data_IF_906648728713
#
_entry.id   IF_906648728713
#
_cell.length_a   1.000
_cell.length_b   1.000
_cell.length_c   1.000
_cell.angle_alpha   90.00
_cell.angle_beta   90.00
_cell.angle_gamma   90.00
#
_symmetry.space_group_name_H-M   'P 1'
#
loop_
_entity.id
_entity.type
_entity.pdbx_description
1 polymer ?
#
# COMPACT_ATOMS: atom_id res chain seq x y z
N UNK A 1 -20.09 -21.65 -12.25
CA UNK A 1 -18.89 -20.73 -12.81
C UNK A 1 -18.29 -21.37 -13.97
N UNK A 2 -17.82 -20.32 -14.34
CA UNK A 2 -16.72 -21.05 -15.83
C UNK A 2 -15.36 -21.17 -14.60
N UNK A 3 -14.79 -22.20 -15.11
CA UNK A 3 -13.35 -22.52 -15.02
C UNK A 3 -12.30 -21.38 -14.73
N UNK A 4 -11.81 -21.57 -14.02
CA UNK A 4 -10.67 -20.34 -13.79
C UNK A 4 -9.75 -21.06 -14.81
N UNK A 5 -9.30 -19.55 -15.52
CA UNK A 5 -8.66 -19.94 -16.77
C UNK A 5 -7.24 -20.78 -16.20
N UNK A 6 -6.24 -21.72 -16.50
CA UNK A 6 -5.07 -21.83 -16.14
C UNK A 6 -4.24 -21.31 -15.93
N UNK A 7 -3.29 -21.75 -15.16
CA UNK A 7 -1.97 -21.03 -14.48
C UNK A 7 -1.09 -20.49 -15.52
N UNK A 8 -0.22 -19.40 -16.11
CA UNK A 8 0.54 -19.54 -16.81
C UNK A 8 1.59 -20.33 -16.47
N UNK A 9 2.13 -21.13 -17.09
CA UNK A 9 3.22 -22.20 -16.85
C UNK A 9 4.59 -20.96 -16.03
N UNK A 10 5.73 -21.64 -15.51
CA UNK A 10 7.03 -20.84 -15.13
C UNK A 10 7.97 -21.42 -15.94
N UNK A 11 8.50 -19.73 -16.36
CA UNK A 11 9.32 -20.26 -17.43
C UNK A 11 10.69 -20.31 -16.94
N UNK A 12 11.43 -21.38 -16.95
CA UNK A 12 12.85 -21.06 -16.81
C UNK A 12 13.91 -21.11 -17.87
N UNK A 13 14.65 -19.76 -17.63
CA UNK A 13 15.69 -19.45 -19.31
C UNK A 13 16.90 -20.11 -18.26
N UNK A 14 17.45 -20.70 -19.11
CA UNK A 14 18.80 -21.37 -18.96
C UNK A 14 20.18 -20.44 -19.49
N UNK A 15 20.92 -19.37 -19.40
CA UNK A 15 21.91 -18.80 -19.68
C UNK A 15 23.24 -19.74 -19.19
N UNK A 16 23.74 -20.21 -20.21
CA UNK A 16 24.96 -20.77 -19.92
C UNK A 16 26.21 -20.47 -19.52
N UNK A 17 26.33 -18.75 -19.98
CA UNK A 17 27.55 -17.91 -20.27
C UNK A 17 27.51 -16.81 -19.40
N UNK A 18 26.17 -16.93 -18.30
CA UNK A 18 26.19 -15.56 -18.16
C UNK A 18 26.07 -14.44 -18.71
N UNK A 19 25.35 -14.51 -20.02
CA UNK A 19 25.50 -13.32 -20.88
C UNK A 19 24.75 -11.97 -20.13
N UNK A 20 25.38 -11.02 -20.25
CA UNK A 20 25.26 -9.56 -20.12
C UNK A 20 23.95 -8.85 -20.91
N UNK A 21 24.06 -9.76 -21.92
CA UNK A 21 22.46 -9.67 -22.96
C UNK A 21 21.11 -9.89 -22.37
N UNK A 22 21.27 -11.05 -21.41
CA UNK A 22 19.90 -11.58 -20.86
C UNK A 22 19.86 -10.60 -19.88
N UNK A 23 21.04 -9.90 -18.56
CA UNK A 23 21.06 -9.06 -17.64
C UNK A 23 20.13 -8.15 -18.09
N UNK A 24 20.65 -7.14 -18.96
CA UNK A 24 20.38 -5.98 -19.68
C UNK A 24 19.25 -5.89 -20.08
N UNK A 25 18.78 -7.09 -20.91
CA UNK A 25 17.34 -7.09 -21.61
C UNK A 25 16.19 -7.27 -20.81
N UNK A 26 16.19 -8.20 -19.77
CA UNK A 26 15.51 -7.99 -18.59
C UNK A 26 15.21 -7.34 -17.89
N UNK A 27 16.40 -6.17 -17.37
CA UNK A 27 16.62 -4.85 -16.62
C UNK A 27 15.51 -4.38 -17.56
N UNK A 28 16.01 -3.80 -19.25
CA UNK A 28 15.00 -2.55 -19.74
C UNK A 28 13.92 -3.08 -19.71
N UNK A 29 13.07 -4.26 -19.57
CA UNK A 29 11.75 -4.98 -19.32
C UNK A 29 11.26 -4.40 -18.23
N UNK A 30 12.13 -3.91 -16.91
CA UNK A 30 11.11 -3.31 -16.35
C UNK A 30 10.77 -2.46 -16.24
N UNK A 31 9.31 -2.28 -16.34
CA UNK A 31 8.13 -0.88 -16.12
C UNK A 31 7.14 -1.45 -15.54
N UNK A 32 7.49 -1.03 -14.20
CA UNK A 32 6.08 -0.98 -13.17
C UNK A 32 4.51 -0.49 -14.24
N UNK A 33 4.66 0.42 -14.27
CA UNK A 33 3.45 0.92 -14.97
C UNK A 33 2.70 0.10 -16.08
N UNK A 34 3.19 -0.51 -16.87
CA UNK A 34 3.03 -1.71 -17.59
C UNK A 34 2.82 -2.93 -16.61
N UNK A 35 3.05 -2.95 -15.70
CA UNK A 35 2.95 -4.49 -14.93
C UNK A 35 4.15 -5.51 -15.30
N UNK A 36 4.86 -4.62 -15.37
CA UNK A 36 6.55 -6.10 -15.54
C UNK A 36 7.40 -5.08 -14.75
N UNK A 37 7.57 -6.56 -13.46
CA UNK A 37 8.68 -6.48 -12.90
C UNK A 37 9.85 -7.19 -12.95
N UNK A 38 11.45 -6.46 -12.64
CA UNK A 38 12.60 -7.36 -13.09
C UNK A 38 13.07 -7.52 -11.68
N UNK A 39 13.01 -8.30 -11.38
CA UNK A 39 13.70 -8.61 -9.59
C UNK A 39 15.45 -9.03 -9.87
N UNK A 40 16.36 -8.12 -9.65
CA UNK A 40 17.56 -8.60 -9.42
C UNK A 40 18.35 -8.49 -8.20
N UNK A 41 18.25 -10.09 -7.08
CA UNK A 41 18.22 -10.09 -6.24
C UNK A 41 19.81 -9.72 -5.86
N UNK A 42 20.13 -8.78 -4.44
CA UNK A 42 21.13 -8.43 -4.29
C UNK A 42 22.46 -9.35 -4.11
N UNK A 43 23.44 -8.84 -3.95
CA UNK A 43 24.53 -9.62 -3.90
C UNK A 43 24.70 -9.95 -2.08
N UNK A 44 24.78 -11.57 -1.91
CA UNK A 44 23.80 -11.67 -0.22
C UNK A 44 22.69 -11.39 0.02
N UNK A 45 21.93 -11.54 -0.65
CA UNK A 45 20.44 -11.63 -0.37
C UNK A 45 20.32 -13.37 0.18
N UNK A 46 20.52 -13.91 0.97
CA UNK A 46 20.63 -15.14 1.64
C UNK A 46 19.20 -15.38 2.49
N UNK A 47 18.27 -13.97 3.00
CA UNK A 47 17.55 -15.09 3.89
C UNK A 47 16.34 -13.86 3.15
N UNK A 48 15.09 -14.45 3.31
CA UNK A 48 14.04 -14.36 2.50
C UNK A 48 13.23 -12.97 3.01
N UNK A 49 14.00 -12.20 3.69
CA UNK A 49 13.39 -10.78 4.26
C UNK A 49 14.50 -9.92 3.50
N UNK A 50 15.52 -10.35 2.57
CA UNK A 50 16.27 -9.73 1.69
C UNK A 50 15.52 -9.86 0.50
N UNK A 51 15.04 -11.22 -0.06
CA UNK A 51 14.45 -11.26 -0.99
C UNK A 51 12.91 -10.06 -1.09
N UNK A 52 11.90 -10.41 0.17
CA UNK A 52 11.02 -9.42 0.02
C UNK A 52 11.42 -7.93 -0.12
N UNK A 53 12.55 -7.77 0.55
CA UNK A 53 13.10 -5.89 0.55
C UNK A 53 13.07 -5.58 -1.23
N UNK A 54 14.21 -6.74 -1.87
CA UNK A 54 14.08 -6.59 -3.27
C UNK A 54 12.85 -6.21 -4.03
N UNK A 55 12.14 -7.40 -3.53
CA UNK A 55 11.02 -7.31 -4.89
C UNK A 55 9.51 -5.79 -4.15
N UNK A 56 10.17 -5.41 -2.83
CA UNK A 56 9.60 -4.01 -2.63
C UNK A 56 9.99 -3.33 -3.28
N UNK A 57 11.74 -2.86 -3.52
CA UNK A 57 12.42 -2.02 -4.23
C UNK A 57 11.89 -1.98 -5.35
N UNK A 58 12.05 -3.34 -6.22
CA UNK A 58 11.40 -3.46 -7.66
C UNK A 58 9.74 -3.28 -7.93
N UNK A 59 9.10 -3.11 -7.20
CA UNK A 59 7.49 -2.40 -7.12
C UNK A 59 7.71 -0.59 -6.90
N UNK A 60 9.02 -0.39 -6.45
CA UNK A 60 8.89 1.05 -6.29
C UNK A 60 8.47 1.61 -4.40
N UNK A 61 8.61 0.66 -4.46
CA UNK A 61 8.41 0.63 -2.94
C UNK A 61 9.99 0.90 -1.89
N UNK A 62 9.52 1.86 -0.38
CA UNK A 62 10.61 1.72 0.27
C UNK A 62 10.70 0.37 0.97
N UNK A 63 11.93 0.03 1.41
CA UNK A 63 12.51 -1.79 1.64
C UNK A 63 11.92 -1.80 3.06
N UNK A 64 11.31 -1.21 4.08
CA UNK A 64 11.31 -1.09 5.13
C UNK A 64 10.20 -0.85 5.54
N UNK A 65 9.17 -1.65 6.62
CA UNK A 65 7.72 -1.30 6.88
C UNK A 65 7.95 -0.56 8.72
N UNK A 66 7.52 0.65 8.33
CA UNK A 66 7.22 1.58 10.01
C UNK A 66 6.49 0.51 10.61
N UNK A 67 6.53 0.41 11.98
CA UNK A 67 5.70 -0.18 12.93
C UNK A 67 6.25 -1.03 14.12
N UNK A 68 5.69 -1.73 14.54
CA UNK A 68 5.80 -2.65 15.82
C UNK A 68 5.15 -4.01 15.36
N UNK A 69 6.17 -5.13 15.61
CA UNK A 69 5.76 -6.60 15.01
C UNK A 69 5.43 -7.05 15.87
N UNK A 70 4.93 -8.75 15.97
CA UNK A 70 4.97 -9.27 17.00
C UNK A 70 5.67 -10.18 16.60
N UNK A 71 7.07 -10.19 18.04
CA UNK A 71 8.13 -10.92 17.37
C UNK A 71 9.24 -10.56 16.77
N UNK A 72 9.31 -9.42 16.84
CA UNK A 72 10.17 -8.17 16.20
C UNK A 72 10.62 -8.30 14.69
N UNK A 73 10.26 -9.04 13.75
CA UNK A 73 10.65 -9.76 12.85
C UNK A 73 9.28 -9.08 11.63
N UNK A 74 9.92 -7.89 10.46
CA UNK A 74 8.66 -7.56 9.51
C UNK A 74 8.42 -7.81 8.48
N UNK A 75 7.23 -8.34 8.54
CA UNK A 75 6.46 -9.32 7.74
C UNK A 75 6.57 -8.73 6.20
N UNK A 76 7.86 -8.27 5.82
CA UNK A 76 7.96 -7.95 4.31
C UNK A 76 7.76 -8.79 3.41
N UNK A 77 7.85 -10.19 3.70
CA UNK A 77 7.18 -11.09 2.49
C UNK A 77 5.59 -10.69 2.52
N UNK A 78 5.24 -11.27 3.20
CA UNK A 78 3.49 -10.50 3.12
C UNK A 78 2.98 -8.96 2.73
N UNK A 79 4.26 -7.85 2.87
CA UNK A 79 3.61 -6.89 2.15
C UNK A 79 4.08 -7.06 0.66
N UNK A 80 5.32 -7.62 0.39
CA UNK A 80 5.48 -7.33 -1.04
C UNK A 80 4.38 -8.16 -1.99
N UNK A 81 3.93 -9.47 -1.03
CA UNK A 81 2.75 -10.40 -1.62
C UNK A 81 1.43 -10.06 -2.11
N UNK A 82 1.30 -8.61 -0.68
CA UNK A 82 -0.09 -8.17 -0.90
C UNK A 82 0.21 -6.87 -2.15
N UNK A 83 1.18 -6.50 -2.48
CA UNK A 83 1.52 -5.23 -3.28
C UNK A 83 1.46 -6.04 -4.68
N UNK A 84 2.00 -7.25 -4.57
CA UNK A 84 2.00 -7.88 -6.21
C UNK A 84 0.22 -8.61 -6.41
N UNK A 85 -0.38 -8.71 -5.25
CA UNK A 85 -2.15 -8.63 -5.79
C UNK A 85 -2.74 -7.80 -6.23
N UNK A 86 -2.14 -6.27 -5.37
CA UNK A 86 -3.39 -5.31 -5.77
C UNK A 86 -2.91 -4.51 -7.00
N UNK A 87 -1.30 -4.15 -7.27
CA UNK A 87 -1.28 -3.47 -8.27
C UNK A 87 -1.02 -4.47 -9.80
N UNK A 88 -1.49 -3.91 -10.75
CA UNK A 88 -1.73 -4.43 -12.20
C UNK A 88 -0.58 -5.05 -12.64
N UNK A 89 0.60 -6.21 -12.05
CA UNK A 89 1.50 -6.30 -12.09
C UNK A 89 0.83 -7.42 -13.02
N UNK A 90 1.48 -8.09 -14.00
CA UNK A 90 1.53 -9.23 -14.69
C UNK A 90 2.55 -10.30 -14.53
N UNK A 91 3.75 -9.53 -14.83
CA UNK A 91 5.35 -10.52 -14.87
C UNK A 91 6.08 -10.14 -13.95
N UNK A 92 6.33 -11.18 -13.46
CA UNK A 92 8.05 -11.04 -12.52
C UNK A 92 9.22 -11.52 -13.40
N UNK A 93 10.15 -11.16 -13.50
CA UNK A 93 11.40 -11.87 -14.32
C UNK A 93 12.18 -11.42 -12.65
N UNK A 94 12.81 -12.97 -12.56
CA UNK A 94 13.53 -13.59 -11.33
C UNK A 94 15.09 -13.56 -12.12
N UNK A 95 16.21 -12.34 -11.60
CA UNK A 95 17.55 -12.27 -12.53
C UNK A 95 18.63 -13.52 -11.53
N UNK A 96 19.45 -14.28 -11.62
CA UNK A 96 20.59 -14.89 -11.05
C UNK A 96 19.00 -15.85 -10.09
N UNK A 97 18.39 -16.71 -10.67
CA UNK A 97 17.70 -17.21 -9.83
C UNK A 97 18.19 -19.05 -9.57
N UNK A 98 19.20 -18.91 -9.85
CA UNK A 98 20.49 -20.32 -9.68
C UNK A 98 20.85 -19.76 -8.54
N UNK A 99 21.10 -18.71 -7.63
CA UNK A 99 21.53 -18.57 -6.31
C UNK A 99 20.09 -18.65 -5.08
N UNK A 100 19.11 -18.98 -5.77
CA UNK A 100 17.85 -18.55 -4.51
C UNK A 100 18.17 -20.35 -4.28
N UNK A 101 17.60 -20.42 -2.99
CA UNK A 101 17.07 -21.51 -1.83
C UNK A 101 16.24 -22.60 -1.99
N UNK A 102 16.04 -23.56 -2.40
CA UNK A 102 14.54 -24.48 -2.48
C UNK A 102 13.35 -23.65 -1.71
N UNK A 103 13.29 -22.92 -0.63
CA UNK A 103 12.72 -21.92 0.05
C UNK A 103 11.87 -20.86 -0.85
N UNK A 104 13.12 -20.29 -0.87
CA UNK A 104 13.09 -18.93 -1.97
C UNK A 104 11.97 -19.28 -3.07
N UNK A 105 12.89 -20.22 -3.96
CA UNK A 105 12.17 -20.37 -5.56
C UNK A 105 10.60 -20.38 -5.31
N UNK A 106 10.45 -21.84 -3.75
CA UNK A 106 9.29 -22.05 -3.69
C UNK A 106 8.08 -21.01 -3.48
N UNK A 107 8.37 -20.31 -2.38
CA UNK A 107 7.78 -18.77 -2.18
C UNK A 107 7.16 -17.81 -3.62
N UNK A 108 8.49 -18.01 -4.54
CA UNK A 108 7.97 -17.20 -5.61
C UNK A 108 6.59 -18.20 -6.42
N UNK A 109 7.06 -19.44 -6.92
CA UNK A 109 6.08 -20.30 -7.34
C UNK A 109 4.59 -20.10 -6.67
N UNK A 110 4.86 -19.97 -5.17
CA UNK A 110 3.20 -19.50 -4.71
C UNK A 110 2.97 -18.54 -4.82
N UNK A 111 4.12 -17.54 -4.70
CA UNK A 111 3.64 -15.94 -4.78
C UNK A 111 3.18 -15.83 -6.46
N UNK A 112 3.61 -16.54 -8.04
CA UNK A 112 2.85 -16.86 -9.43
C UNK A 112 1.63 -17.48 -9.02
N UNK A 113 1.31 -18.49 -8.48
CA UNK A 113 -0.23 -19.79 -7.93
C UNK A 113 -1.23 -18.64 -7.23
N UNK A 114 -1.02 -17.62 -6.61
CA UNK A 114 -1.57 -16.65 -5.90
C UNK A 114 -2.35 -15.49 -6.32
N UNK A 115 -0.92 -14.81 -7.47
CA UNK A 115 -0.82 -13.68 -8.52
C UNK A 115 -1.65 -13.99 -9.97
N UNK A 116 -1.32 -15.24 -10.66
CA UNK A 116 -1.81 -15.57 -11.71
C UNK A 116 -0.59 -14.87 -12.35
N UNK A 117 0.28 -14.09 -12.00
CA UNK A 117 1.87 -13.86 -12.81
C UNK A 117 2.42 -14.43 -13.52
N UNK A 118 3.24 -14.27 -14.99
CA UNK A 118 3.98 -15.16 -15.35
C UNK A 118 5.55 -14.57 -14.52
N UNK A 119 5.78 -15.69 -13.99
CA UNK A 119 7.07 -15.77 -13.54
C UNK A 119 7.82 -16.55 -14.49
N UNK A 120 9.07 -15.60 -14.85
CA UNK A 120 10.41 -16.13 -15.29
C UNK A 120 11.65 -15.98 -14.49
N UNK A 121 12.09 -17.48 -14.21
CA UNK A 121 13.36 -17.49 -13.58
C UNK A 121 14.65 -17.81 -14.24
N UNK A 122 15.53 -16.38 -14.25
CA UNK A 122 16.89 -16.75 -15.37
C UNK A 122 18.04 -17.19 -14.23
N UNK A 123 18.30 -18.45 -15.02
CA UNK A 123 19.19 -19.14 -14.08
C UNK A 123 20.70 -19.25 -15.22
N UNK A 124 21.93 -18.38 -14.62
CA UNK A 124 22.46 -18.47 -15.20
C UNK A 124 24.22 -19.78 -14.89
N UNK A 125 23.33 -21.01 -15.57
CA UNK A 125 24.02 -22.43 -15.30
C UNK A 125 23.39 -22.80 -16.63
N UNK A 126 24.12 -23.61 -17.27
CA UNK A 126 23.97 -25.01 -18.22
C UNK A 126 22.77 -25.98 -17.78
N UNK A 127 22.51 -26.12 -16.73
CA UNK A 127 21.69 -27.03 -16.17
C UNK A 127 20.49 -26.40 -14.94
N UNK A 128 19.50 -26.74 -14.53
CA UNK A 128 18.41 -25.98 -13.86
C UNK A 128 19.61 -27.06 -12.08
N UNK A 129 19.41 -25.99 -11.52
CA UNK A 129 20.26 -26.32 -9.71
C UNK A 129 18.99 -27.57 -9.20
N UNK A 130 19.14 -28.13 -8.48
CA UNK A 130 18.51 -29.03 -8.01
C UNK A 130 17.84 -28.01 -6.93
N UNK A 131 17.61 -26.87 -6.32
CA UNK A 131 17.06 -26.53 -5.16
C UNK A 131 15.77 -25.35 -6.40
N UNK A 132 16.23 -25.30 -7.26
CA UNK A 132 15.08 -24.08 -8.76
C UNK A 132 14.29 -25.82 -9.16
N UNK A 133 15.20 -26.94 -9.62
CA UNK A 133 14.04 -27.97 -9.87
C UNK A 133 13.09 -28.69 -8.87
N UNK A 134 13.84 -28.95 -7.83
CA UNK A 134 12.31 -29.04 -6.80
C UNK A 134 11.00 -28.13 -6.15
N UNK A 135 11.62 -27.10 -6.56
CA UNK A 135 10.52 -25.66 -6.50
C UNK A 135 9.73 -25.86 -7.62
N UNK A 136 10.30 -25.58 -8.78
CA UNK A 136 9.31 -25.33 -9.71
C UNK A 136 8.55 -26.88 -10.57
N UNK A 137 8.96 -28.01 -9.61
CA UNK A 137 8.36 -29.28 -10.06
C UNK A 137 6.89 -29.25 -9.31
N UNK A 138 6.92 -27.94 -8.48
CA UNK A 138 5.34 -28.20 -7.90
C UNK A 138 4.29 -27.35 -8.65
N UNK A 139 5.05 -27.15 -9.91
CA UNK A 139 3.87 -26.13 -10.78
C UNK A 139 4.41 -26.65 -12.32
N UNK A 140 3.41 -25.99 -13.33
CA UNK A 140 3.60 -26.53 -14.57
C UNK A 140 4.90 -25.22 -15.04
N UNK A 141 5.99 -25.95 -15.93
CA UNK A 141 7.00 -25.49 -16.47
C UNK A 141 7.73 -25.25 -17.49
N UNK A 142 8.07 -24.65 -17.86
CA UNK A 142 8.69 -24.52 -19.29
C UNK A 142 10.44 -24.21 -19.27
N UNK A 143 11.29 -24.91 -20.18
CA UNK A 143 12.61 -24.77 -20.05
C UNK A 143 12.80 -24.30 -21.61
N UNK A 144 13.87 -22.54 -21.58
CA UNK A 144 14.45 -22.49 -22.47
C UNK A 144 15.70 -22.01 -22.31
N UNK A 145 16.66 -22.06 -23.76
CA UNK A 145 17.93 -21.56 -23.91
C UNK A 145 17.79 -19.99 -24.66
N UNK A 146 16.85 -20.64 -25.39
CA UNK A 146 16.88 -19.70 -26.35
C UNK A 146 16.65 -18.10 -25.74
N UNK A 147 17.39 -17.10 -26.34
CA UNK A 147 17.25 -16.29 -26.12
C UNK A 147 16.18 -14.91 -26.62
N UNK A 148 15.84 -15.46 -27.89
CA UNK A 148 14.95 -14.86 -28.54
C UNK A 148 13.27 -15.19 -28.00
N UNK A 149 13.07 -16.17 -27.18
CA UNK A 149 12.08 -17.13 -26.51
C UNK A 149 12.33 -16.19 -25.07
N UNK A 150 13.47 -16.31 -24.34
CA UNK A 150 13.44 -15.90 -23.13
C UNK A 150 12.96 -14.22 -23.40
N UNK A 151 12.94 -13.27 -24.29
CA UNK A 151 13.01 -11.86 -24.47
C UNK A 151 11.28 -11.53 -24.59
N UNK A 152 10.93 -12.82 -25.24
CA UNK A 152 9.33 -12.93 -24.81
C UNK A 152 8.21 -12.81 -23.45
N UNK A 153 9.05 -13.69 -22.70
CA UNK A 153 8.80 -13.73 -21.67
C UNK A 153 8.97 -12.58 -20.74
N UNK A 154 10.46 -11.69 -21.08
CA UNK A 154 10.51 -10.55 -20.19
C UNK A 154 9.55 -9.40 -20.48
N UNK A 155 9.16 -9.31 -22.33
CA UNK A 155 8.17 -7.90 -22.57
C UNK A 155 7.13 -8.35 -22.45
N UNK A 156 6.59 -10.00 -22.85
CA UNK A 156 5.19 -10.44 -23.10
C UNK A 156 4.61 -9.66 -24.59
N UNK A 157 3.51 -9.97 -25.32
CA UNK A 157 2.74 -9.24 -26.04
C UNK A 157 2.85 -7.78 -25.39
N UNK A 158 2.68 -7.47 -26.59
CA UNK A 158 3.29 -5.44 -26.70
C UNK A 158 1.96 -4.67 -26.36
N UNK A 159 1.97 -4.55 -25.02
CA UNK A 159 0.61 -3.75 -24.99
C UNK A 159 0.53 -1.90 -25.09
N UNK A 160 -0.18 -1.89 -25.49
CA UNK A 160 -0.09 -0.30 -26.22
C UNK A 160 0.16 0.29 -24.73
N UNK A 161 1.55 1.21 -24.69
CA UNK A 161 2.19 1.85 -24.31
C UNK A 161 1.29 3.15 -23.81
N UNK A 162 0.85 3.52 -22.15
CA UNK A 162 -0.01 4.55 -22.23
C UNK A 162 1.16 5.60 -21.83
N UNK A 163 0.96 6.82 -22.35
CA UNK A 163 2.47 7.78 -22.35
C UNK A 163 2.48 7.86 -21.07
N UNK A 164 3.85 7.79 -20.82
CA UNK A 164 4.70 8.55 -19.26
C UNK A 164 4.03 9.68 -19.10
N UNK A 165 3.15 10.28 -18.30
CA UNK A 165 2.86 11.10 -17.40
C UNK A 165 4.09 11.83 -16.71
N UNK A 166 5.41 12.13 -17.44
CA UNK A 166 6.56 12.95 -16.44
C UNK A 166 5.90 14.52 -15.74
N UNK A 167 5.63 13.77 -14.51
CA UNK A 167 5.76 14.57 -13.42
C UNK A 167 7.03 15.75 -13.50
N UNK A 168 7.29 16.86 -14.05
CA UNK A 168 8.62 17.91 -13.26
C UNK A 168 8.67 17.69 -12.17
N UNK A 169 9.76 16.73 -11.79
CA UNK A 169 10.65 16.62 -10.60
C UNK A 169 10.64 18.03 -9.64
N UNK A 170 10.64 18.97 -10.23
CA UNK A 170 10.19 20.36 -9.02
C UNK A 170 9.44 20.45 -8.22
N UNK A 171 7.85 19.51 -8.57
CA UNK A 171 7.32 19.54 -7.94
C UNK A 171 6.83 19.00 -6.40
N UNK A 172 7.49 17.64 -6.81
CA UNK A 172 7.44 16.59 -5.76
C UNK A 172 7.87 17.01 -4.17
N UNK A 173 8.46 17.89 -4.24
CA UNK A 173 8.63 18.11 -2.38
C UNK A 173 7.76 18.61 -1.62
N UNK A 174 6.52 19.81 -2.60
CA UNK A 174 6.04 20.10 -2.13
C UNK A 174 4.87 19.72 -1.46
N UNK A 175 4.95 20.43 0.24
CA UNK A 175 3.50 19.89 0.62
C UNK A 175 2.22 19.79 0.39
N UNK A 176 1.22 18.74 0.24
CA UNK A 176 -0.42 18.85 -0.34
C UNK A 176 -0.87 19.14 1.19
N UNK A 177 -1.69 20.49 0.64
CA UNK A 177 -2.83 20.37 1.86
C UNK A 177 -4.11 19.51 2.05
N UNK A 178 -4.63 18.76 2.58
CA UNK A 178 -6.06 18.57 2.57
C UNK A 178 -6.30 18.11 3.95
N UNK A 179 -7.49 18.98 3.68
CA UNK A 179 -8.58 19.14 4.94
C UNK A 179 -9.36 17.87 5.82
N UNK A 180 -8.99 16.47 4.75
CA UNK A 180 -9.87 15.59 5.30
C UNK A 180 -8.75 15.26 6.25
N UNK A 181 -7.54 15.17 6.45
CA UNK A 181 -5.97 14.86 7.47
C UNK A 181 -6.59 15.73 8.77
N UNK A 182 -7.38 16.76 8.67
CA UNK A 182 -7.83 17.27 10.25
C UNK A 182 -8.30 16.37 11.40
N UNK A 183 -9.14 15.67 11.25
CA UNK A 183 -9.95 14.24 12.52
C UNK A 183 -8.50 13.27 12.35
N UNK A 184 -7.14 13.06 11.53
CA UNK A 184 -6.28 12.02 12.08
C UNK A 184 -6.25 11.54 13.50
N UNK A 185 -5.95 13.30 13.71
CA UNK A 185 -5.35 13.31 15.44
C UNK A 185 -6.21 13.35 16.57
N UNK A 186 -7.59 13.06 16.29
CA UNK A 186 -8.74 13.35 16.77
C UNK A 186 -9.12 12.24 17.77
N UNK A 187 -9.23 12.54 19.48
CA UNK A 187 -9.64 11.76 20.23
C UNK A 187 -10.74 11.12 20.79
N UNK A 188 -11.57 11.03 19.22
CA UNK A 188 -13.12 10.20 19.11
C UNK A 188 -13.04 9.13 19.59
N UNK A 189 -13.66 8.08 20.81
CA UNK A 189 -13.40 6.68 21.16
C UNK A 189 -14.25 6.03 20.36
N UNK A 190 -15.00 5.77 19.64
CA UNK A 190 -15.64 5.29 18.94
C UNK A 190 -15.26 3.59 19.15
N UNK A 191 -16.19 2.74 19.50
CA UNK A 191 -15.90 1.61 19.08
C UNK A 191 -16.52 0.64 18.71
N UNK A 192 -15.78 -0.32 18.59
CA UNK A 192 -16.57 -1.46 16.77
C UNK A 192 -17.53 -1.80 17.30
N UNK A 193 -18.76 -2.68 16.46
CA UNK A 193 -19.53 -3.25 16.94
C UNK A 193 -18.92 -4.70 16.92
N UNK A 194 -19.69 -5.06 18.40
CA UNK A 194 -19.57 -6.43 19.00
C UNK A 194 -20.41 -8.25 17.87
N UNK A 195 -21.22 -7.34 17.54
CA UNK A 195 -22.50 -7.99 17.13
C UNK A 195 -22.27 -7.64 15.42
N UNK A 196 -22.47 -8.49 14.45
CA UNK A 196 -22.58 -8.22 13.01
C UNK A 196 -23.48 -6.96 13.60
N UNK A 197 -22.93 -5.83 12.21
CA UNK A 197 -23.62 -4.73 12.04
C UNK A 197 -23.25 -4.64 10.42
N UNK A 198 -24.48 -4.05 10.01
CA UNK A 198 -24.47 -3.44 8.33
C UNK A 198 -24.56 -2.03 8.33
N UNK A 199 -23.86 -1.48 8.15
CA UNK A 199 -24.07 0.47 8.12
C UNK A 199 -24.67 0.69 7.04
N UNK A 200 -25.56 1.43 7.30
CA UNK A 200 -25.93 2.47 6.33
C UNK A 200 -25.04 3.57 5.68
N UNK A 201 -25.85 3.25 4.12
CA UNK A 201 -24.67 4.95 3.52
C UNK A 201 -24.72 5.81 4.68
N UNK A 202 -23.40 6.49 4.14
CA UNK A 202 -23.24 7.71 5.02
C UNK A 202 -23.99 8.93 4.69
N UNK A 203 -24.22 9.53 5.83
CA UNK A 203 -25.56 10.60 5.54
C UNK A 203 -24.99 12.23 6.49
N UNK A 204 -23.94 11.64 6.66
CA UNK A 204 -22.92 13.11 7.04
C UNK A 204 -24.04 14.51 8.04
N UNK A 205 -24.04 13.53 9.23
CA UNK A 205 -24.87 14.18 10.07
C UNK A 205 -24.36 15.21 11.13
N UNK A 206 -22.75 15.06 11.55
CA UNK A 206 -22.21 15.72 12.35
C UNK A 206 -20.81 16.60 11.70
N UNK A 207 -20.39 16.24 10.63
CA UNK A 207 -19.70 17.23 9.64
C UNK A 207 -19.86 17.00 8.12
N UNK A 208 -19.34 17.92 7.54
CA UNK A 208 -19.25 17.92 6.24
C UNK A 208 -18.52 16.81 5.34
N UNK A 209 -19.06 16.68 4.10
CA UNK A 209 -18.39 15.53 3.12
C UNK A 209 -17.17 16.30 3.15
N UNK A 210 -15.75 15.29 2.68
CA UNK A 210 -14.41 15.57 2.33
C UNK A 210 -14.73 16.02 0.72
N UNK A 211 -14.49 17.31 0.36
CA UNK A 211 -14.22 17.11 -0.60
C UNK A 211 -13.50 16.66 -1.71
N UNK A 212 -13.92 15.83 -2.64
CA UNK A 212 -13.19 15.58 -3.57
C UNK A 212 -12.12 15.78 -4.00
N UNK A 213 -10.77 15.07 -4.19
CA UNK A 213 -9.89 15.42 -5.16
C UNK A 213 -10.26 15.51 -6.37
N UNK A 214 -9.59 16.33 -6.76
CA UNK A 214 -9.44 16.17 -8.61
C UNK A 214 -8.36 15.00 -9.16
N UNK A 215 -8.56 14.82 -10.35
CA UNK A 215 -7.92 13.55 -10.74
C UNK A 215 -6.55 13.40 -10.56
N UNK A 216 -6.02 15.20 -11.08
CA UNK A 216 -4.70 15.34 -11.15
C UNK A 216 -4.60 15.01 -9.40
N UNK A 217 -4.92 15.67 -8.76
CA UNK A 217 -4.28 15.30 -7.13
C UNK A 217 -4.67 14.36 -6.17
N UNK A 218 -5.92 13.01 -6.70
CA UNK A 218 -5.73 11.83 -6.84
C UNK A 218 -4.50 11.19 -7.22
N UNK A 219 -4.14 11.11 -8.73
CA UNK A 219 -2.57 10.67 -9.01
C UNK A 219 -1.64 11.40 -8.41
N UNK A 220 -1.45 12.27 -7.70
CA UNK A 220 0.06 13.03 -6.63
C UNK A 220 -0.34 12.02 -5.45
N UNK A 221 -1.49 12.06 -4.90
CA UNK A 221 -1.93 11.61 -3.74
C UNK A 221 -1.60 9.80 -3.54
N UNK A 222 -2.00 9.15 -4.67
CA UNK A 222 -1.44 7.99 -4.96
C UNK A 222 -0.12 7.62 -5.26
N UNK A 223 0.94 8.01 -6.28
CA UNK A 223 2.08 8.23 -6.27
C UNK A 223 2.38 8.47 -4.70
N UNK A 224 2.64 9.50 -4.22
CA UNK A 224 3.16 10.01 -2.93
C UNK A 224 2.67 8.57 -1.73
N UNK A 225 1.70 8.00 -1.63
CA UNK A 225 1.90 7.16 -0.69
C UNK A 225 2.29 5.50 -1.59
N UNK A 226 2.24 5.82 -2.59
CA UNK A 226 3.20 4.42 -3.36
C UNK A 226 4.00 4.51 -2.88
N UNK A 227 5.40 5.64 -2.67
CA UNK A 227 6.59 5.82 -2.75
C UNK A 227 7.04 5.92 -1.10
N UNK A 228 6.16 6.52 -0.43
CA UNK A 228 6.46 6.85 1.01
C UNK A 228 6.26 5.89 2.11
N UNK A 229 5.78 4.56 1.57
CA UNK A 229 5.81 3.07 2.45
C UNK A 229 4.89 1.56 1.83
N UNK A 230 6.04 0.74 2.29
CA UNK A 230 5.74 -0.54 1.58
C UNK A 230 4.36 -1.22 2.69
N UNK A 231 3.97 -0.51 3.83
CA UNK A 231 3.14 -0.92 4.47
C UNK A 231 1.88 -0.87 4.05
N UNK A 232 1.13 -1.69 3.73
CA UNK A 232 -0.67 -1.83 2.85
C UNK A 232 -1.92 -1.16 3.94
N UNK A 233 -1.58 -1.92 5.07
CA UNK A 233 -2.14 -1.02 5.94
C UNK A 233 -2.47 0.40 6.38
N UNK A 234 -1.05 1.23 6.90
CA UNK A 234 -0.92 2.68 6.67
C UNK A 234 -1.59 3.15 5.24
N UNK A 235 -1.23 2.71 4.25
CA UNK A 235 -1.18 3.40 3.31
C UNK A 235 -2.51 3.51 2.96
N UNK A 236 -3.78 2.28 3.33
CA UNK A 236 -5.17 2.16 3.34
C UNK A 236 -5.63 3.16 4.43
N UNK A 237 -4.84 3.36 5.44
CA UNK A 237 -5.48 4.23 6.27
C UNK A 237 -5.46 5.70 5.72
N UNK A 238 -4.31 5.91 5.19
CA UNK A 238 -4.38 7.59 5.01
C UNK A 238 -5.47 7.35 3.90
N UNK A 239 -5.30 6.82 2.91
CA UNK A 239 -6.32 6.88 1.86
C UNK A 239 -7.85 7.31 2.21
N UNK A 240 -7.99 6.10 2.81
CA UNK A 240 -9.70 6.32 3.57
C UNK A 240 -9.66 7.31 4.61
N UNK A 241 -8.64 8.04 5.19
CA UNK A 241 -8.85 9.04 5.66
C UNK A 241 -8.83 10.34 4.62
N UNK A 242 -8.36 10.46 3.92
CA UNK A 242 -8.94 11.23 2.75
C UNK A 242 -10.09 11.59 1.98
N UNK A 243 -10.70 10.03 1.84
CA UNK A 243 -12.30 10.04 1.36
C UNK A 243 -13.78 10.19 2.15
N UNK A 244 -12.74 9.95 3.67
CA UNK A 244 -14.15 9.80 4.69
C UNK A 244 -14.35 10.68 5.72
N UNK A 245 -12.73 11.44 5.82
CA UNK A 245 -12.27 12.07 6.74
C UNK A 245 -12.45 11.88 8.21
N UNK A 246 -12.59 10.60 8.50
CA UNK A 246 -12.04 9.68 9.36
C UNK A 246 -10.84 10.20 10.53
N UNK A 247 -11.08 10.06 11.79
CA UNK A 247 -10.21 9.85 12.78
C UNK A 247 -9.90 8.47 13.05
N UNK A 248 -8.42 8.62 13.31
CA UNK A 248 -7.60 7.17 13.46
C UNK A 248 -8.62 5.78 13.99
N UNK A 249 -9.01 6.66 15.37
CA UNK A 249 -9.77 5.56 16.15
C UNK A 249 -11.22 4.75 15.31
N UNK A 250 -11.65 5.73 14.48
CA UNK A 250 -13.16 5.45 13.30
C UNK A 250 -12.39 4.45 12.30
N UNK A 251 -10.81 4.50 12.31
CA UNK A 251 -10.16 3.58 10.95
C UNK A 251 -9.64 2.25 11.80
N UNK A 252 -9.65 2.53 13.10
CA UNK A 252 -9.43 1.06 13.80
C UNK A 252 -10.32 0.62 13.69
N UNK A 253 -11.65 0.81 13.82
CA UNK A 253 -12.81 -0.01 13.57
C UNK A 253 -13.16 -0.97 12.37
N UNK A 254 -12.11 -0.13 11.35
CA UNK A 254 -12.33 -1.28 10.10
C UNK A 254 -11.96 -2.60 10.21
N UNK A 255 -12.91 -3.88 9.89
CA UNK A 255 -12.30 -5.41 9.44
C UNK A 255 -12.24 -5.63 8.01
N UNK A 256 -11.34 -6.53 7.32
CA UNK A 256 -11.52 -6.90 6.57
C UNK A 256 -12.43 -7.49 5.47
N UNK A 257 -13.80 -7.96 6.08
CA UNK A 257 -14.57 -8.21 5.60
C UNK A 257 -15.63 -6.42 5.52
N UNK A 258 -15.42 -5.46 6.21
CA UNK A 258 -15.70 -4.44 5.85
C UNK A 258 -15.52 -3.70 4.63
N UNK A 259 -14.85 -4.24 4.06
CA UNK A 259 -14.49 -3.90 2.40
C UNK A 259 -14.56 -4.97 1.47
N UNK A 260 -15.81 -3.96 0.55
CA UNK A 260 -16.41 -4.71 -0.45
C UNK A 260 -15.84 -4.43 -1.46
N UNK A 261 -15.20 -4.99 -2.15
CA UNK A 261 -13.89 -4.50 -3.53
C UNK A 261 -14.79 -4.51 -4.91
N UNK A 262 -16.26 -5.22 -4.56
CA UNK A 262 -17.23 -5.45 -6.20
C UNK A 262 -17.95 -3.97 -6.01
N UNK A 263 -18.59 -4.11 -4.58
CA UNK A 263 -19.37 -2.88 -4.49
C UNK A 263 -19.08 -1.76 -4.65
N UNK A 264 -17.25 -1.51 -4.21
CA UNK A 264 -16.29 -0.35 -4.10
C UNK A 264 -17.09 0.11 -2.81
N UNK A 265 -16.84 -0.55 -1.98
CA UNK A 265 -17.90 0.28 -0.44
C UNK A 265 -17.06 -0.28 0.55
N UNK A 266 -16.51 0.75 1.69
CA UNK A 266 -15.70 0.46 3.17
C UNK A 266 -16.90 0.73 4.08
N UNK A 267 -17.00 -0.16 5.47
CA UNK A 267 -17.89 0.02 6.34
C UNK A 267 -16.61 0.67 7.48
N UNK A 268 -17.08 1.75 8.23
CA UNK A 268 -16.62 2.16 9.56
C UNK A 268 -17.86 1.83 10.80
N UNK A 269 -17.40 1.99 11.77
CA UNK A 269 -18.11 1.68 13.02
C UNK A 269 -17.79 2.71 13.75
N UNK A 270 -18.76 3.20 14.30
CA UNK A 270 -19.04 3.92 15.48
C UNK A 270 -20.64 3.78 15.96
N UNK A 271 -20.71 3.01 17.20
CA UNK A 271 -21.80 2.35 17.60
C UNK A 271 -22.25 3.30 18.76
N UNK A 272 -21.01 4.42 19.35
CA UNK A 272 -21.48 5.35 20.39
C UNK A 272 -21.85 6.43 19.64
N UNK A 273 -22.09 6.86 18.39
CA UNK A 273 -22.47 7.91 17.81
C UNK A 273 -21.50 9.40 18.12
N UNK A 274 -19.97 9.31 18.33
CA UNK A 274 -19.65 10.33 18.70
C UNK A 274 -19.11 11.26 17.39
N UNK A 275 -19.61 10.34 15.98
CA UNK A 275 -19.28 11.07 15.00
C UNK A 275 -20.27 10.86 13.78
N UNK A 276 -20.73 10.19 12.65
CA UNK A 276 -21.93 10.04 11.76
C UNK A 276 -22.38 8.46 12.46
N UNK A 277 -22.06 7.91 13.45
CA UNK A 277 -22.90 6.34 13.59
C UNK A 277 -21.56 5.34 12.50
N UNK A 278 -21.80 4.39 12.64
CA UNK A 278 -21.63 3.19 11.72
C UNK A 278 -22.55 4.09 10.09
N UNK A 279 -21.18 3.65 9.17
CA UNK A 279 -21.48 3.91 7.77
C UNK A 279 -20.44 3.33 6.80
N UNK A 280 -21.46 2.61 5.45
CA UNK A 280 -20.94 2.46 4.46
C UNK A 280 -19.99 3.92 4.04
N UNK A 281 -19.08 4.17 3.64
CA UNK A 281 -18.44 4.54 2.44
C UNK A 281 -17.85 4.62 1.16
N UNK A 282 -18.68 5.43 -0.04
CA UNK A 282 -18.43 4.96 -1.00
C UNK A 282 -16.63 4.81 -1.53
N UNK A 283 -15.87 3.86 -1.97
CA UNK A 283 -14.46 3.76 -1.94
C UNK A 283 -14.04 4.37 -3.20
N UNK A 284 -13.28 5.46 -4.18
CA UNK A 284 -13.27 6.32 -4.91
C UNK A 284 -11.88 5.06 -5.50
N UNK A 285 -11.97 5.04 -7.64
CA UNK A 285 -11.21 4.36 -7.59
C UNK A 285 -9.89 3.94 -7.49
N UNK A 286 -8.97 5.38 -7.20
CA UNK A 286 -7.64 5.66 -6.96
C UNK A 286 -7.00 5.02 -5.61
N UNK A 287 -8.24 4.99 -4.43
CA UNK A 287 -8.01 4.07 -3.22
C UNK A 287 -8.33 3.22 -3.26
N UNK A 288 -8.53 2.21 -3.84
CA UNK A 288 -9.46 1.12 -4.16
C UNK A 288 -7.96 0.09 -4.43
N UNK A 289 -7.04 0.44 -4.20
CA UNK A 289 -5.96 -0.19 -4.98
C UNK A 289 -4.69 -0.50 -3.80
N UNK A 290 -5.00 0.39 -2.64
CA UNK A 290 -4.79 0.67 -1.34
C UNK A 290 -5.26 -0.61 -0.45
N UNK A 291 -6.50 -0.70 -0.26
CA UNK A 291 -7.76 -1.18 0.53
C UNK A 291 -7.65 -2.70 -0.12
N UNK A 292 -7.35 -3.28 -0.99
CA UNK A 292 -7.05 -4.13 -1.64
C UNK A 292 -5.56 -4.94 -1.03
N UNK A 293 -4.63 -4.22 -1.21
CA UNK A 293 -3.50 -4.54 -0.65
C UNK A 293 -3.80 -4.50 1.02
N UNK A 294 -4.59 -4.01 1.81
CA UNK A 294 -4.54 -3.74 3.54
C UNK A 294 -5.39 -4.97 3.37
N UNK A 295 -6.24 -5.79 2.45
CA UNK A 295 -6.73 -7.02 2.55
C UNK A 295 -6.20 -8.32 2.41
N UNK A 296 -5.33 -7.94 1.60
CA UNK A 296 -4.45 -8.84 1.30
C UNK A 296 -3.65 -9.22 2.21
N UNK A 297 -2.84 -8.56 2.50
CA UNK A 297 -1.97 -8.25 4.05
C UNK A 297 -2.40 -8.62 4.83
N UNK A 298 -3.70 -8.38 5.47
CA UNK A 298 -4.32 -8.72 6.68
C UNK A 298 -3.75 -10.18 6.50
N UNK A 299 -4.78 -10.75 5.27
CA UNK A 299 -5.29 -12.39 5.27
C UNK A 299 -3.56 -13.03 5.11
N UNK A 300 -2.76 -12.79 4.62
CA UNK A 300 -1.35 -13.11 4.69
C UNK A 300 -0.89 -13.37 6.09
N UNK A 301 -0.85 -12.21 7.07
CA UNK A 301 -0.76 -12.23 8.07
C UNK A 301 -1.48 -12.97 9.28
N UNK A 302 -2.94 -13.41 9.24
CA UNK A 302 -3.61 -13.78 10.49
C UNK A 302 -5.08 -13.67 10.14
N UNK A 303 -5.79 -14.92 10.99
CA UNK A 303 -7.27 -14.74 9.92
C UNK A 303 -7.94 -13.64 9.98
N UNK A 304 -9.03 -13.23 9.57
CA UNK A 304 -10.46 -12.37 9.09
C UNK A 304 -10.64 -11.40 10.58
N UNK A 305 -9.88 -11.77 11.95
CA UNK A 305 -10.89 -10.91 13.01
C UNK A 305 -9.29 -9.69 13.55
N UNK A 306 -8.85 -9.62 12.68
CA UNK A 306 -7.27 -8.50 12.86
C UNK A 306 -8.61 -7.04 11.93
N UNK A 307 -7.27 -5.87 12.47
CA UNK A 307 -8.02 -4.09 11.29
C UNK A 307 -7.44 -4.25 10.39
N UNK A 308 -8.12 -3.83 9.74
CA UNK A 308 -8.12 -3.60 8.40
C UNK A 308 -6.94 -2.31 7.88
N UNK A 309 -7.03 -1.45 8.67
CA UNK A 309 -6.59 -0.14 8.66
C UNK A 309 -5.52 0.42 9.43
N UNK A 310 -5.46 0.35 10.36
CA UNK A 310 -4.91 0.74 11.73
C UNK A 310 -5.18 0.05 12.71
N UNK A 311 -4.24 0.24 14.03
CA UNK A 311 -4.43 -0.62 15.21
C UNK A 311 -4.28 0.95 15.95
N UNK A 312 -4.94 0.93 17.03
CA UNK A 312 -4.81 2.14 18.33
C UNK A 312 -3.90 2.96 18.22
N UNK A 313 -2.40 1.56 18.39
CA UNK A 313 -1.13 1.83 18.52
C UNK A 313 -0.50 3.14 17.26
N UNK A 314 -1.35 2.80 16.14
CA UNK A 314 -0.42 3.29 14.55
C UNK A 314 -0.07 4.98 14.30
N UNK A 315 -0.79 5.25 15.34
CA UNK A 315 -0.94 6.95 15.07
C UNK A 315 0.07 7.61 14.86
N UNK A 316 1.54 7.38 15.52
CA UNK A 316 2.97 8.34 15.20
C UNK A 316 3.32 7.51 14.02
N UNK A 317 2.67 6.45 13.12
CA UNK A 317 3.58 5.98 12.21
C UNK A 317 2.66 6.42 11.39
N UNK A 318 1.78 6.29 11.32
CA UNK A 318 0.29 6.70 10.15
C UNK A 318 0.79 8.26 10.22
N UNK A 319 1.07 9.62 11.01
CA UNK A 319 1.59 11.05 10.93
C UNK A 319 2.91 10.61 10.28
N UNK A 320 3.95 10.18 10.55
CA UNK A 320 4.95 9.68 9.74
C UNK A 320 5.17 9.21 8.95
N UNK A 321 4.04 8.64 7.95
CA UNK A 321 3.85 8.38 6.58
C UNK A 321 3.34 9.29 5.81
N UNK A 322 2.59 9.97 6.05
CA UNK A 322 1.87 11.17 5.62
C UNK A 322 2.73 12.49 5.60
N UNK A 323 3.25 12.88 6.64
CA UNK A 323 4.75 13.56 6.12
C UNK A 323 5.90 13.25 5.39
N UNK A 324 6.67 11.58 5.38
CA UNK A 324 7.25 10.99 4.19
C UNK A 324 6.33 11.32 2.98
N UNK A 325 5.49 11.06 2.75
CA UNK A 325 4.36 11.53 1.79
C UNK A 325 4.11 12.95 1.21
N UNK A 326 3.88 13.85 2.32
CA UNK A 326 4.35 15.22 1.67
C UNK A 326 2.91 15.59 1.74
N UNK A 327 1.87 14.98 2.64
CA UNK A 327 0.72 14.92 3.43
C UNK A 327 0.30 15.66 4.30
N UNK A 328 -0.16 16.71 4.15
CA UNK A 328 -0.86 17.15 5.69
C UNK A 328 -2.25 17.88 5.93
N UNK A 329 -3.07 18.39 7.41
CA UNK A 329 -4.16 19.18 7.09
C UNK A 329 -3.39 20.74 7.23
N UNK A 330 -4.24 21.59 6.98
CA UNK A 330 -4.18 23.01 6.90
C UNK A 330 -2.98 23.18 7.84
N UNK A 331 -2.35 24.22 8.12
CA UNK A 331 -1.58 24.51 8.85
C UNK A 331 -1.83 26.12 9.56
N UNK A 332 -1.13 26.29 10.75
CA UNK A 332 -1.49 27.63 11.57
C UNK A 332 -1.09 28.61 10.42
N UNK A 333 -1.44 29.97 10.48
CA UNK A 333 -0.98 31.56 9.57
C UNK A 333 0.34 31.22 10.78
N UNK A 334 1.33 31.89 9.40
CA UNK A 334 2.87 31.97 10.45
C UNK A 334 3.06 32.48 11.72
N UNK A 335 2.40 33.71 12.49
CA UNK A 335 2.65 34.17 13.63
C UNK A 335 1.31 33.55 14.31
N UNK A 336 1.23 32.33 14.43
CA UNK A 336 0.49 31.30 15.45
C UNK A 336 1.60 29.83 15.31
N UNK A 337 2.41 30.00 14.16
CA UNK A 337 3.01 28.59 14.54
C UNK A 337 3.99 28.14 15.86
N UNK A 338 3.82 26.92 16.55
CA UNK A 338 4.47 26.69 17.49
C UNK A 338 5.42 25.39 17.29
N UNK A 339 6.92 25.73 16.91
CA UNK A 339 7.81 25.10 16.76
C UNK A 339 8.72 25.40 15.15
N UNK A 340 9.65 24.48 15.09
CA UNK A 340 10.98 24.96 14.02
C UNK A 340 9.84 25.10 12.53
N UNK A 341 10.66 25.80 11.44
CA UNK A 341 10.15 25.94 10.29
C UNK A 341 9.90 24.58 9.80
N UNK A 342 9.02 24.15 9.30
CA UNK A 342 8.55 22.93 8.18
C UNK A 342 8.12 21.67 9.29
N UNK A 343 8.09 21.79 9.85
CA UNK A 343 7.27 20.94 11.35
C UNK A 343 5.64 21.05 10.89
N UNK A 344 5.08 19.69 10.67
CA UNK A 344 3.90 20.01 10.55
C UNK A 344 2.73 19.73 12.15
N UNK A 345 1.89 20.59 12.24
CA UNK A 345 0.99 20.77 13.42
C UNK A 345 -0.50 20.04 12.80
N UNK A 346 -0.26 18.97 13.82
CA UNK A 346 -1.26 18.02 13.70
C UNK A 346 -2.46 18.75 14.60
N UNK A 347 -2.62 18.93 15.68
CA UNK A 347 -3.54 19.15 16.30
C UNK A 347 -3.82 20.46 16.53
N UNK A 348 -3.53 21.42 15.27
CA UNK A 348 -3.30 22.72 15.52
C UNK A 348 -5.16 23.69 15.44
N UNK A 349 -5.69 22.75 14.48
CA UNK A 349 -7.20 22.85 14.83
C UNK A 349 -8.17 22.56 16.12
N UNK A 350 -7.64 21.57 16.61
CA UNK A 350 -8.46 20.98 18.10
C UNK A 350 -8.03 21.68 18.57
N UNK A 351 -6.79 22.35 18.97
CA UNK A 351 -6.29 23.55 20.37
C UNK A 351 -7.08 24.81 20.12
N UNK A 352 -6.90 25.32 18.53
CA UNK A 352 -7.90 26.11 18.51
C UNK A 352 -9.50 26.01 18.95
N UNK A 353 -9.64 24.97 18.54
CA UNK A 353 -10.91 24.89 19.18
C UNK A 353 -11.52 24.82 20.59
N UNK A 354 -10.26 24.32 21.29
CA UNK A 354 -10.10 24.14 22.68
C UNK A 354 -10.08 25.47 23.20
N UNK A 355 -9.19 26.41 22.63
CA UNK A 355 -8.72 27.60 22.92
C UNK A 355 -10.01 28.62 22.64
N UNK A 356 -11.52 28.61 21.91
CA UNK A 356 -12.41 28.61 21.94
C UNK A 356 -13.31 28.56 22.92
N UNK A 357 -13.58 27.26 22.80
CA UNK A 357 -14.52 26.74 24.22
C UNK A 357 -13.99 27.09 25.68
N UNK A 358 -12.62 27.52 25.90
CA UNK A 358 -12.17 28.12 27.41
C UNK A 358 -12.52 29.82 27.32
N UNK A 359 -12.59 30.41 26.06
CA UNK A 359 -12.37 31.79 25.74
C UNK A 359 -14.34 32.35 26.15
N UNK A 360 -15.22 31.43 26.07
CA UNK A 360 -16.78 31.24 26.39
C UNK A 360 -16.93 32.00 27.56
N UNK A 361 -16.61 31.17 28.72
CA UNK A 361 -16.76 31.31 30.40
C UNK A 361 -16.14 32.73 30.73
N UNK A 362 -15.26 33.14 29.96
CA UNK A 362 -14.46 34.49 30.10
C UNK A 362 -15.32 35.99 29.65
N UNK A 363 -15.84 35.63 28.60
CA UNK A 363 -16.68 36.62 27.77
C UNK A 363 -18.09 36.83 28.44
N UNK A 364 -18.72 35.82 29.65
CA UNK A 364 -19.79 36.36 30.10
C UNK A 364 -19.47 36.37 31.53
N UNK A 365 -18.10 36.83 31.98
CA UNK A 365 -17.76 37.29 33.10
C UNK A 365 -17.37 39.04 32.94
N UNK A 366 -17.57 39.94 32.09
CA UNK A 366 -17.83 41.25 32.24
C UNK A 366 -19.02 41.46 33.29
N UNK A 367 -18.47 41.91 34.43
CA UNK A 367 -19.38 42.84 34.90
C UNK A 367 -20.24 43.89 34.62
N UNK A 368 -20.94 44.54 34.39
CA UNK A 368 -22.05 45.56 34.26
C UNK A 368 -21.56 46.90 34.91
N UNK A 369 -20.27 47.59 34.47
CA UNK A 369 -20.38 48.86 35.01
C UNK A 369 -21.49 50.07 35.40
N UNK A 370 -22.47 49.54 36.27
CA UNK A 370 -23.41 50.68 36.68
C UNK A 370 -22.75 51.53 37.96
#
# INVERSE_FOLDING_TARGET
MPPAPPLPPVTVVLDRHDDVLHTHTALAAHHPPSGRITLHPGPGTTSETGLAHDLLVALGKPPLLPGRFPGGRQPAWEAAAAWMTALPVNRLTVLRAHRLTARRAMRLVQLQARTGIHLTLVCHRPHLPAALHQAVRTADYSVTADFEAARRHYYGTPIAEPPSAEEPTGRASRWLTLPALDRLVSYDSPRACVAPCTPPPIAWRHRPPPVPLTAHTAQRVTHRLHTATAHPRLAAALATALFTGASLQQLATARPRDYDDAAATLALHDRARYTDGCAAYPVPPWASIFLRAATSFTRLLSGEDQELLAAPGDRAHLLRVAETARLRPPQPPTGRRKGPVGRVEWDWRERQEAEKYEAIPARRAKPSQR
#
